data_IF_216504201026
#
_entry.id   IF_216504201026
#
_cell.length_a   1.000
_cell.length_b   1.000
_cell.length_c   1.000
_cell.angle_alpha   90.00
_cell.angle_beta   90.00
_cell.angle_gamma   90.00
#
_symmetry.space_group_name_H-M   'P 1'
#
loop_
_entity.id
_entity.type
_entity.pdbx_description
1 polymer ?
#
# COMPACT_ATOMS: atom_id res chain seq x y z
N UNK A 1 17.71 -14.01 -4.87
CA UNK A 1 18.07 -15.73 -4.66
C UNK A 1 18.39 -16.12 -6.30
N UNK A 2 19.10 -17.24 -6.30
CA UNK A 2 19.83 -17.15 -7.81
C UNK A 2 18.80 -18.15 -8.15
N UNK A 3 18.29 -18.86 -9.65
CA UNK A 3 17.40 -20.16 -9.43
C UNK A 3 17.25 -19.87 -11.05
N UNK A 4 17.33 -21.25 -11.61
CA UNK A 4 17.88 -20.83 -13.15
C UNK A 4 16.27 -21.40 -13.43
N UNK A 5 15.71 -20.76 -14.55
CA UNK A 5 14.29 -21.50 -15.18
C UNK A 5 14.45 -22.10 -16.00
N UNK A 6 13.62 -23.16 -16.09
CA UNK A 6 13.24 -24.37 -16.90
C UNK A 6 13.11 -24.45 -18.16
N UNK A 7 12.47 -23.30 -18.45
CA UNK A 7 12.17 -22.79 -20.00
C UNK A 7 12.95 -21.49 -20.12
N UNK A 8 13.45 -20.63 -21.28
CA UNK A 8 14.20 -19.63 -21.38
C UNK A 8 12.93 -18.89 -21.52
N UNK A 9 13.32 -17.80 -20.78
CA UNK A 9 12.46 -15.98 -21.07
C UNK A 9 11.23 -16.72 -20.15
N UNK A 10 11.02 -17.66 -19.19
CA UNK A 10 10.07 -17.38 -18.62
C UNK A 10 9.60 -17.18 -17.11
N UNK A 11 10.86 -17.31 -16.23
CA UNK A 11 11.05 -16.32 -15.32
C UNK A 11 12.31 -15.50 -15.08
N UNK A 12 12.14 -14.73 -14.01
CA UNK A 12 13.74 -13.71 -13.78
C UNK A 12 14.70 -15.27 -12.83
N UNK A 13 15.44 -14.91 -13.36
CA UNK A 13 17.05 -16.06 -12.80
C UNK A 13 17.31 -15.52 -11.08
N UNK A 14 17.14 -13.93 -11.16
CA UNK A 14 17.66 -13.46 -9.84
C UNK A 14 15.93 -12.51 -9.40
N UNK A 15 15.55 -13.07 -8.56
CA UNK A 15 14.37 -12.48 -7.52
C UNK A 15 14.76 -12.38 -6.01
N UNK A 16 13.92 -11.73 -5.46
CA UNK A 16 13.42 -10.90 -4.09
C UNK A 16 13.24 -12.52 -3.26
N UNK A 17 14.12 -12.87 -2.40
CA UNK A 17 13.72 -13.69 -1.42
C UNK A 17 12.43 -13.33 -0.95
N UNK A 18 11.41 -14.57 0.09
CA UNK A 18 10.60 -14.17 0.70
C UNK A 18 11.16 -12.67 2.09
N UNK A 19 12.29 -13.04 2.46
CA UNK A 19 12.93 -12.50 3.64
C UNK A 19 13.51 -11.11 3.13
N UNK A 20 12.97 -10.76 1.89
CA UNK A 20 13.63 -9.50 1.30
C UNK A 20 13.08 -7.99 2.16
N UNK A 21 13.90 -7.35 2.40
CA UNK A 21 13.95 -5.94 3.76
C UNK A 21 13.17 -5.11 2.48
N UNK A 22 11.90 -4.64 2.38
CA UNK A 22 11.10 -3.76 1.88
C UNK A 22 11.26 -2.88 2.41
N UNK A 23 9.89 -2.05 2.85
CA UNK A 23 9.36 -0.74 3.82
C UNK A 23 8.82 -1.64 4.64
N UNK A 24 8.68 -1.25 5.80
CA UNK A 24 7.58 -1.65 7.22
C UNK A 24 6.90 -0.43 7.22
N UNK A 25 5.62 -0.61 7.79
CA UNK A 25 4.43 0.44 7.69
C UNK A 25 4.61 0.51 9.44
N UNK A 26 4.47 1.67 10.07
CA UNK A 26 4.48 2.46 11.71
C UNK A 26 3.10 3.18 11.38
N UNK A 27 3.07 3.21 12.76
CA UNK A 27 1.65 4.26 13.01
C UNK A 27 1.02 4.34 11.61
N UNK A 28 0.12 3.25 11.69
CA UNK A 28 -0.92 3.25 11.40
C UNK A 28 -2.00 3.52 11.65
N UNK A 29 -2.59 4.50 10.82
CA UNK A 29 -4.13 5.46 11.87
C UNK A 29 -4.96 5.54 10.98
N UNK A 30 -6.18 5.16 11.13
CA UNK A 30 -7.41 5.06 10.33
C UNK A 30 -7.75 6.96 10.42
N UNK A 31 -8.69 7.60 9.07
CA UNK A 31 -8.86 8.66 9.28
C UNK A 31 -10.39 8.74 9.16
N UNK A 32 -10.68 9.87 9.59
CA UNK A 32 -12.52 9.85 9.40
C UNK A 32 -12.77 9.53 7.76
N UNK A 33 -11.48 9.38 6.80
CA UNK A 33 -12.18 8.93 4.89
C UNK A 33 -10.96 8.60 4.57
N UNK A 34 -10.05 7.33 5.41
CA UNK A 34 -9.14 6.75 4.82
C UNK A 34 -8.38 6.11 6.13
N UNK A 35 -6.85 6.34 5.63
CA UNK A 35 -6.00 5.40 6.57
C UNK A 35 -4.13 5.94 6.51
N UNK A 36 -3.34 6.56 6.79
CA UNK A 36 -2.35 7.18 7.26
C UNK A 36 -1.38 6.01 7.73
N UNK A 37 -0.12 6.27 7.50
CA UNK A 37 0.78 5.42 7.94
C UNK A 37 2.08 6.01 7.57
N UNK A 38 3.48 6.06 8.51
CA UNK A 38 4.55 6.29 8.32
C UNK A 38 5.22 4.65 7.78
N UNK A 39 5.88 4.92 6.54
CA UNK A 39 6.68 3.70 5.66
C UNK A 39 8.43 4.35 6.31
N UNK A 40 8.97 2.90 6.68
CA UNK A 40 10.25 2.67 6.70
C UNK A 40 11.03 1.34 6.19
N UNK A 41 12.52 2.02 5.36
CA UNK A 41 13.24 1.25 4.85
C UNK A 41 14.93 0.61 5.70
N UNK A 42 14.34 -0.25 6.56
CA UNK A 42 16.09 -0.35 7.07
C UNK A 42 17.43 -0.60 6.58
N UNK A 43 16.75 -1.23 5.36
CA UNK A 43 17.98 -2.02 4.52
C UNK A 43 18.34 -1.45 2.94
N UNK A 44 19.01 -0.49 2.79
CA UNK A 44 19.34 -0.01 0.83
C UNK A 44 18.92 -0.79 0.09
N UNK A 45 18.44 -0.56 -0.87
CA UNK A 45 18.26 -1.49 -2.17
C UNK A 45 19.47 -1.41 -3.02
N UNK A 46 19.47 -2.00 -3.77
CA UNK A 46 20.70 -1.75 -4.65
C UNK A 46 20.62 -0.86 -6.44
N UNK A 47 19.22 0.06 -5.67
CA UNK A 47 19.52 1.30 -6.38
C UNK A 47 20.11 2.67 -5.34
N UNK A 48 20.62 3.39 -6.28
CA UNK A 48 21.14 4.57 -5.39
C UNK A 48 20.07 5.32 -5.06
N UNK A 49 20.00 6.26 -3.80
CA UNK A 49 19.43 7.67 -3.31
C UNK A 49 17.89 6.66 -3.15
N UNK A 50 17.83 5.74 -2.07
CA UNK A 50 16.57 5.31 -1.57
C UNK A 50 16.04 6.10 -0.63
N UNK A 51 15.00 6.72 -0.47
CA UNK A 51 14.24 7.53 0.43
C UNK A 51 13.81 6.63 1.45
N UNK A 52 14.38 6.94 2.70
CA UNK A 52 14.52 6.10 4.30
C UNK A 52 13.21 6.00 4.82
N UNK A 53 12.26 7.23 4.33
CA UNK A 53 11.19 7.28 5.46
C UNK A 53 9.98 7.76 4.18
N UNK A 54 8.99 7.58 3.81
CA UNK A 54 8.07 7.92 3.24
C UNK A 54 6.57 7.90 4.03
N UNK A 55 5.30 8.36 3.95
CA UNK A 55 4.59 8.26 3.91
C UNK A 55 3.01 7.99 3.35
N UNK A 56 2.28 7.38 3.72
CA UNK A 56 1.32 6.61 2.74
C UNK A 56 0.04 7.51 3.48
N UNK A 57 -1.08 7.33 2.06
CA UNK A 57 -2.07 7.86 2.59
C UNK A 57 -2.94 7.23 1.75
N UNK A 58 -4.03 6.66 1.81
CA UNK A 58 -4.96 5.72 2.04
C UNK A 58 -6.43 6.60 1.98
N UNK A 59 -7.23 7.24 0.73
CA UNK A 59 -8.36 8.20 0.50
C UNK A 59 -9.11 7.49 -0.03
N UNK A 60 -10.47 7.06 1.12
CA UNK A 60 -11.80 6.44 0.29
C UNK A 60 -12.68 7.40 0.06
N UNK A 61 -12.14 7.75 -1.27
CA UNK A 61 -12.78 8.99 -2.23
C UNK A 61 -14.41 8.78 -2.82
N UNK A 62 -14.90 7.75 -2.76
CA UNK A 62 -16.28 7.17 -2.97
C UNK A 62 -16.80 6.04 -2.88
N UNK A 63 -17.75 6.10 -2.73
CA UNK A 63 -17.99 3.79 -2.50
C UNK A 63 -17.34 3.22 -3.32
N UNK A 64 -17.05 3.55 -5.00
CA UNK A 64 -15.99 2.50 -5.54
C UNK A 64 -15.40 3.41 -6.28
N UNK A 65 -14.32 4.55 -5.32
CA UNK A 65 -13.19 4.86 -5.98
C UNK A 65 -12.01 4.86 -4.01
N UNK A 66 -11.01 4.19 -4.64
CA UNK A 66 -9.84 4.61 -3.52
C UNK A 66 -8.55 5.09 -4.09
N UNK A 67 -8.22 5.84 -3.40
CA UNK A 67 -7.04 6.58 -3.90
C UNK A 67 -5.75 6.30 -3.27
N UNK A 68 -4.67 5.95 -3.13
CA UNK A 68 -3.40 5.47 -2.39
C UNK A 68 -2.26 6.61 -2.98
N UNK A 69 -1.27 6.88 -1.95
CA UNK A 69 -0.79 8.08 -2.20
C UNK A 69 0.66 7.22 -1.29
N UNK A 70 2.10 7.33 -2.16
CA UNK A 70 3.45 7.14 -1.15
C UNK A 70 4.01 8.43 -1.53
N UNK A 71 4.28 8.75 -0.74
CA UNK A 71 5.24 10.13 -0.74
C UNK A 71 6.26 10.39 -0.24
N UNK A 72 6.99 11.47 -0.21
CA UNK A 72 8.16 11.77 0.44
C UNK A 72 7.97 13.34 1.25
N UNK A 73 7.46 13.21 2.46
CA UNK A 73 7.14 14.30 3.31
C UNK A 73 8.28 15.79 3.47
N UNK A 74 9.50 14.90 3.16
CA UNK A 74 10.54 15.85 3.28
C UNK A 74 10.71 16.48 2.43
N UNK A 75 11.03 16.14 1.11
CA UNK A 75 11.66 16.56 0.15
C UNK A 75 10.03 17.00 -1.29
N UNK A 76 9.72 17.81 -1.69
CA UNK A 76 8.76 17.78 -2.70
C UNK A 76 9.50 16.60 -4.22
N UNK A 77 8.40 15.98 -4.77
CA UNK A 77 8.65 15.36 -5.27
C UNK A 77 7.43 15.74 -6.38
N UNK A 78 8.08 15.74 -7.82
CA UNK A 78 7.11 16.11 -8.69
C UNK A 78 6.09 15.19 -8.91
N UNK A 79 4.91 15.77 -8.83
CA UNK A 79 3.11 15.80 -9.18
C UNK A 79 3.04 15.85 -10.40
N UNK A 80 1.98 15.24 -11.20
CA UNK A 80 1.61 15.29 -11.98
C UNK A 80 0.45 16.72 -12.47
N UNK A 81 0.81 17.57 -13.13
CA UNK A 81 -0.16 18.95 -12.97
C UNK A 81 -1.59 18.43 -13.21
N UNK A 82 -2.62 17.89 -12.39
CA UNK A 82 -3.75 17.33 -13.11
C UNK A 82 -4.59 17.16 -11.83
N UNK A 83 -5.53 18.16 -12.15
CA UNK A 83 -6.88 18.03 -10.97
C UNK A 83 -7.55 16.74 -10.90
N UNK A 84 -7.13 16.63 -9.26
CA UNK A 84 -7.31 15.45 -8.94
C UNK A 84 -8.83 15.16 -8.50
N UNK A 85 -9.93 14.64 -8.93
CA UNK A 85 -11.35 15.10 -8.62
C UNK A 85 -11.41 14.55 -7.01
N UNK A 86 -12.24 15.85 -6.41
CA UNK A 86 -11.91 15.70 -4.63
C UNK A 86 -13.48 14.26 -4.48
N UNK A 87 -12.94 13.46 -3.17
CA UNK A 87 -14.27 12.82 -2.63
C UNK A 87 -15.33 13.55 -2.46
N UNK A 88 -16.41 13.39 -2.55
CA UNK A 88 -17.43 13.71 -2.24
C UNK A 88 -18.00 12.58 -1.15
N UNK A 89 -17.33 12.02 -0.12
CA UNK A 89 -17.65 11.09 0.93
C UNK A 89 -18.73 10.40 1.39
N UNK A 90 -19.85 9.93 0.35
CA UNK A 90 -20.42 9.04 0.94
C UNK A 90 -19.70 7.66 0.86
N UNK A 91 -19.40 7.43 1.92
CA UNK A 91 -18.54 6.45 2.46
C UNK A 91 -19.80 5.34 2.90
N UNK A 92 -20.88 5.79 2.96
CA UNK A 92 -22.10 4.67 3.73
C UNK A 92 -21.70 3.49 3.15
N UNK A 93 -21.51 2.95 2.14
CA UNK A 93 -21.71 1.66 1.63
C UNK A 93 -20.54 1.33 0.58
N UNK A 94 -18.80 1.32 0.57
CA UNK A 94 -17.82 1.24 0.18
C UNK A 94 -17.89 -0.28 -0.18
N UNK A 95 -17.64 -0.12 -1.67
CA UNK A 95 -17.61 -1.25 -2.63
C UNK A 95 -16.45 -2.19 -2.39
N UNK A 96 -15.62 -1.79 -1.71
CA UNK A 96 -14.50 -2.32 -1.34
C UNK A 96 -13.74 -2.55 0.56
N UNK A 97 -12.69 -3.02 0.88
CA UNK A 97 -12.18 -3.32 1.91
C UNK A 97 -10.78 -2.97 1.81
N UNK A 98 -9.94 -2.59 2.56
CA UNK A 98 -8.82 -2.35 2.66
C UNK A 98 -7.93 -2.48 3.78
N UNK A 99 -6.78 -3.56 4.11
CA UNK A 99 -6.13 -3.49 5.59
C UNK A 99 -4.21 -3.65 4.80
N UNK A 100 -3.92 -3.20 5.84
CA UNK A 100 -2.02 -3.19 5.27
C UNK A 100 -1.53 -3.56 6.88
N UNK A 101 -1.12 -4.97 5.98
CA UNK A 101 0.33 -5.63 7.06
C UNK A 101 1.37 -4.85 6.95
N UNK A 102 1.66 -4.61 8.41
CA UNK A 102 3.03 -3.96 9.06
C UNK A 102 4.75 -4.27 8.37
N UNK A 103 4.80 -5.31 8.56
CA UNK A 103 5.84 -5.66 8.18
C UNK A 103 6.24 -7.36 7.70
N UNK A 104 6.49 -7.49 6.38
CA UNK A 104 6.91 -6.67 5.29
C UNK A 104 5.35 -5.54 5.10
N UNK A 105 5.38 -4.25 4.71
CA UNK A 105 4.21 -3.75 4.08
C UNK A 105 3.66 -4.58 2.88
N UNK A 106 2.31 -4.56 3.07
CA UNK A 106 1.52 -4.99 2.17
C UNK A 106 0.16 -4.03 2.24
N UNK A 107 -0.17 -3.41 1.08
CA UNK A 107 -1.48 -3.11 1.16
C UNK A 107 -2.16 -3.63 0.01
N UNK A 108 -3.08 -4.32 0.75
CA UNK A 108 -4.19 -5.33 0.09
C UNK A 108 -5.49 -4.51 0.06
N UNK A 109 -6.45 -4.58 -0.91
CA UNK A 109 -8.09 -3.81 -1.38
C UNK A 109 -8.43 -5.14 -1.91
N UNK A 110 -10.22 -5.45 -1.43
CA UNK A 110 -11.27 -6.36 -1.88
C UNK A 110 -12.10 -6.02 -1.91
N UNK A 111 -12.41 -6.23 -3.26
CA UNK A 111 -13.94 -5.54 -3.42
C UNK A 111 -15.13 -6.33 -3.12
N UNK A 112 -16.04 -5.66 -2.82
CA UNK A 112 -17.73 -6.65 -2.49
C UNK A 112 -18.18 -7.03 -3.09
N UNK A 113 -18.54 -8.64 -3.08
CA UNK A 113 -19.49 -8.61 -3.98
C UNK A 113 -20.72 -8.43 -3.69
N UNK A 114 -22.16 -7.92 -4.13
CA UNK A 114 -23.45 -8.49 -3.82
C UNK A 114 -23.79 -9.87 -2.71
N UNK A 115 -24.00 -10.31 -1.80
CA UNK A 115 -23.78 -10.81 -1.01
C UNK A 115 -23.08 -11.67 -0.24
N UNK A 116 -21.86 -11.06 -0.26
CA UNK A 116 -20.78 -11.39 0.66
C UNK A 116 -20.71 -10.57 2.20
N UNK A 117 -20.90 -11.10 3.35
CA UNK A 117 -21.01 -10.44 4.40
C UNK A 117 -20.07 -9.39 4.56
N UNK A 118 -19.81 -8.54 5.05
CA UNK A 118 -18.59 -7.45 5.19
C UNK A 118 -17.74 -7.76 6.95
N UNK A 119 -16.27 -8.75 6.28
CA UNK A 119 -15.56 -8.97 7.01
C UNK A 119 -14.69 -7.88 7.52
N UNK A 120 -14.62 -7.13 8.74
CA UNK A 120 -14.01 -6.16 9.30
C UNK A 120 -12.83 -7.33 9.45
N UNK A 121 -11.68 -6.93 9.11
CA UNK A 121 -10.77 -7.51 9.98
C UNK A 121 -10.09 -7.48 11.21
N UNK A 122 -10.97 -8.37 12.17
CA UNK A 122 -10.64 -8.50 13.28
C UNK A 122 -9.64 -7.66 13.64
N UNK A 123 -9.20 -6.51 15.20
CA UNK A 123 -8.16 -6.59 15.55
C UNK A 123 -7.45 -7.46 16.07
N UNK A 124 -6.41 -8.25 15.41
CA UNK A 124 -6.15 -9.25 16.54
C UNK A 124 -5.25 -8.51 17.59
N UNK A 125 -5.31 -8.35 18.89
CA UNK A 125 -4.81 -8.17 20.36
C UNK A 125 -3.86 -9.06 20.33
N UNK A 126 -3.12 -8.39 20.72
CA UNK A 126 -1.71 -8.97 21.26
C UNK A 126 -2.44 -9.79 23.13
#
# INVERSE_FOLDING_TARGET
CWKVASVPNTAPWCYFPTNYNGYTASNVKPTATGITATLQRSTSSFYPRDVKTLNLTVEYQTSTRLRIKIYDSNSTRFEVPFVTPSGSADLSNPQYTVAIQENPLILWSRGHQQGLPYLIPQRQSH
#
